data_IF_553532901666
#
_entry.id   IF_553532901666
#
_cell.length_a   1.000
_cell.length_b   1.000
_cell.length_c   1.000
_cell.angle_alpha   90.00
_cell.angle_beta   90.00
_cell.angle_gamma   90.00
#
_symmetry.space_group_name_H-M   'P 1'
#
loop_
_entity.id
_entity.type
_entity.pdbx_description
1 polymer ?
#
# COMPACT_ATOMS: atom_id res chain seq x y z
N UNK A 1 -56.54 -20.34 -41.51
CA UNK A 1 -56.50 -20.44 -40.97
C UNK A 1 -54.61 -21.56 -41.53
N UNK A 2 -54.41 -22.09 -40.17
CA UNK A 2 -53.64 -23.08 -39.53
C UNK A 2 -52.25 -22.98 -40.80
N UNK A 3 -51.48 -22.28 -39.91
CA UNK A 3 -50.10 -23.43 -39.36
C UNK A 3 -49.04 -24.35 -40.52
N UNK A 4 -47.91 -23.27 -40.65
CA UNK A 4 -46.52 -24.32 -41.42
C UNK A 4 -45.37 -23.69 -40.15
N UNK A 5 -45.34 -25.30 -40.05
CA UNK A 5 -43.57 -26.13 -39.75
C UNK A 5 -42.91 -25.48 -39.20
N UNK A 6 -41.90 -25.99 -38.27
CA UNK A 6 -40.46 -26.43 -38.81
C UNK A 6 -39.66 -25.70 -37.97
N UNK A 7 -38.95 -26.19 -37.19
CA UNK A 7 -37.88 -25.42 -36.29
C UNK A 7 -36.72 -26.07 -37.05
N UNK A 8 -35.44 -24.61 -37.08
CA UNK A 8 -34.38 -24.57 -37.55
C UNK A 8 -33.35 -24.23 -36.77
N UNK A 9 -32.66 -24.85 -35.65
CA UNK A 9 -31.18 -24.00 -35.25
C UNK A 9 -30.56 -23.73 -36.28
N UNK A 10 -30.09 -21.89 -36.28
CA UNK A 10 -29.01 -21.55 -37.23
C UNK A 10 -28.03 -20.22 -36.21
N UNK A 11 -26.58 -20.53 -36.27
CA UNK A 11 -25.81 -19.57 -35.56
C UNK A 11 -25.38 -18.51 -36.96
N UNK A 12 -25.35 -17.38 -36.04
CA UNK A 12 -25.02 -16.11 -37.01
C UNK A 12 -24.15 -15.26 -36.17
N UNK A 13 -22.65 -15.24 -35.34
CA UNK A 13 -22.02 -13.68 -35.31
C UNK A 13 -22.43 -12.64 -35.16
N UNK A 14 -21.52 -11.99 -34.44
CA UNK A 14 -20.66 -10.33 -34.30
C UNK A 14 -21.39 -9.65 -33.48
N UNK A 15 -20.40 -8.78 -32.53
CA UNK A 15 -20.57 -7.98 -31.06
C UNK A 15 -20.78 -6.81 -31.40
N UNK A 16 -21.02 -5.88 -30.52
CA UNK A 16 -20.87 -4.74 -30.06
C UNK A 16 -20.80 -4.17 -28.53
N UNK A 17 -20.10 -3.98 -28.02
CA UNK A 17 -20.00 -3.15 -26.70
C UNK A 17 -20.85 -1.91 -26.70
N UNK A 18 -20.75 -1.34 -25.89
CA UNK A 18 -20.69 -1.32 -24.03
C UNK A 18 -21.84 -0.61 -23.16
N UNK A 19 -22.72 -0.90 -22.13
CA UNK A 19 -23.68 -0.12 -21.54
C UNK A 19 -24.27 -0.87 -20.52
N UNK A 20 -24.18 -0.68 -18.94
CA UNK A 20 -24.86 -1.18 -18.14
C UNK A 20 -26.48 -0.84 -18.24
N UNK A 21 -27.30 -1.39 -19.31
CA UNK A 21 -28.94 -1.08 -18.66
C UNK A 21 -29.00 -2.03 -17.43
N UNK A 22 -29.46 -1.48 -16.82
CA UNK A 22 -30.04 -1.44 -15.62
C UNK A 22 -30.28 -0.77 -14.61
N UNK A 23 -31.14 0.90 -14.87
CA UNK A 23 -31.78 1.69 -13.73
C UNK A 23 -32.96 0.58 -13.65
N UNK A 24 -33.66 -0.09 -12.80
CA UNK A 24 -34.39 -0.50 -12.14
C UNK A 24 -35.03 0.48 -11.34
N UNK A 25 -36.12 1.11 -11.87
CA UNK A 25 -37.15 1.82 -11.13
C UNK A 25 -37.31 1.89 -10.02
N UNK A 26 -37.35 3.64 -9.21
CA UNK A 26 -37.97 4.46 -8.41
C UNK A 26 -38.86 3.71 -7.62
N UNK A 27 -37.46 3.42 -6.21
CA UNK A 27 -37.64 3.48 -4.50
C UNK A 27 -39.39 3.84 -4.12
N UNK A 28 -39.91 3.10 -4.11
CA UNK A 28 -40.98 3.59 -2.86
C UNK A 28 -40.37 3.71 -1.37
N UNK A 29 -40.48 4.99 -1.21
CA UNK A 29 -40.15 5.99 0.44
C UNK A 29 -39.61 4.87 1.70
N UNK A 30 -38.53 5.33 2.29
CA UNK A 30 -38.16 5.33 3.37
C UNK A 30 -36.90 4.81 3.72
N UNK A 31 -36.21 3.56 3.20
CA UNK A 31 -35.17 2.83 3.63
C UNK A 31 -34.01 2.91 2.83
N UNK A 32 -34.01 3.27 1.75
CA UNK A 32 -33.06 3.46 0.47
C UNK A 32 -32.21 4.50 0.45
N UNK A 33 -32.60 5.66 0.99
CA UNK A 33 -31.53 6.87 1.43
C UNK A 33 -30.11 6.50 2.46
N UNK A 34 -30.54 5.65 3.27
CA UNK A 34 -29.35 5.04 4.29
C UNK A 34 -28.89 4.46 3.90
N UNK A 35 -29.21 3.38 3.12
CA UNK A 35 -28.42 2.34 2.30
C UNK A 35 -27.45 2.49 0.85
N UNK A 36 -28.07 3.80 0.04
CA UNK A 36 -27.17 4.34 -0.50
C UNK A 36 -26.49 5.23 -0.20
N UNK A 37 -26.58 6.22 0.65
CA UNK A 37 -25.33 6.91 1.57
C UNK A 37 -24.45 6.15 2.23
N UNK A 38 -24.94 4.83 2.91
CA UNK A 38 -23.91 4.02 3.38
C UNK A 38 -23.35 3.04 1.86
N UNK A 39 -23.51 3.21 1.32
CA UNK A 39 -22.46 2.52 -0.38
C UNK A 39 -22.11 3.53 -0.84
N UNK A 40 -22.11 4.81 -0.92
CA UNK A 40 -21.53 5.58 -1.39
C UNK A 40 -20.85 6.26 -0.50
N UNK A 41 -20.83 6.21 1.12
CA UNK A 41 -20.01 6.31 2.08
C UNK A 41 -18.60 5.18 1.86
N UNK A 42 -18.88 4.32 1.67
CA UNK A 42 -18.50 2.94 1.59
C UNK A 42 -17.37 3.12 0.20
N UNK A 43 -18.22 3.55 -1.02
CA UNK A 43 -17.31 4.04 -1.84
C UNK A 43 -16.42 4.70 -2.03
N UNK A 44 -16.76 5.94 -1.31
CA UNK A 44 -16.04 7.18 -1.26
C UNK A 44 -14.91 7.01 -0.15
N UNK A 45 -14.97 5.85 0.82
CA UNK A 45 -14.13 5.69 1.81
C UNK A 45 -12.99 4.73 1.17
N UNK A 46 -13.23 4.27 0.04
CA UNK A 46 -12.00 3.41 -0.29
C UNK A 46 -11.29 4.04 -1.60
N UNK A 47 -10.67 5.23 -1.38
CA UNK A 47 -9.82 6.03 -2.35
C UNK A 47 -8.74 5.67 -1.70
N UNK A 48 -7.94 5.35 -2.65
CA UNK A 48 -6.61 3.96 -2.52
C UNK A 48 -5.35 5.05 -1.88
N UNK A 49 -4.58 4.73 -0.98
CA UNK A 49 -4.06 5.77 0.01
C UNK A 49 -2.91 6.22 -1.17
N UNK A 50 -2.68 5.37 -2.67
CA UNK A 50 -2.00 5.38 -3.42
C UNK A 50 -2.01 6.47 -4.69
N UNK A 51 -3.21 6.89 -4.34
CA UNK A 51 -3.77 8.18 -5.17
C UNK A 51 -3.29 9.32 -4.32
N UNK A 52 -2.87 9.14 -3.01
CA UNK A 52 -2.79 10.84 -2.28
C UNK A 52 -1.24 11.17 -3.12
N UNK A 53 -1.30 12.25 -2.82
CA UNK A 53 0.25 13.08 -2.89
C UNK A 53 1.42 12.75 -2.10
N UNK A 54 2.41 12.08 -1.98
CA UNK A 54 3.83 11.34 -1.59
C UNK A 54 3.96 11.74 -0.04
N UNK A 55 4.11 12.93 0.71
CA UNK A 55 3.81 13.32 1.93
C UNK A 55 2.34 12.73 2.60
N UNK A 56 1.13 13.21 2.21
CA UNK A 56 0.13 12.73 2.76
C UNK A 56 0.12 10.82 2.26
N UNK A 57 -0.11 10.21 1.57
CA UNK A 57 0.62 9.14 1.46
C UNK A 57 1.26 8.39 2.83
N UNK A 58 3.00 9.19 2.60
CA UNK A 58 3.79 8.49 3.75
C UNK A 58 3.04 8.60 5.28
N UNK A 59 2.26 9.86 5.55
CA UNK A 59 1.71 10.06 7.12
C UNK A 59 0.60 9.31 7.05
N UNK A 60 -0.35 8.96 6.10
CA UNK A 60 -1.35 7.89 6.77
C UNK A 60 -1.05 6.15 6.17
N UNK A 61 0.23 6.08 5.98
CA UNK A 61 0.78 4.90 5.41
C UNK A 61 1.58 4.59 7.00
N UNK A 62 2.14 5.52 7.69
CA UNK A 62 2.72 5.55 9.11
C UNK A 62 1.69 5.28 10.15
N UNK A 63 0.93 6.15 10.20
CA UNK A 63 -0.75 5.79 10.68
C UNK A 63 -1.23 4.31 10.71
N UNK A 64 -1.54 3.81 9.58
CA UNK A 64 -2.07 2.62 9.22
C UNK A 64 -0.93 1.57 9.44
N UNK A 65 0.42 1.65 9.95
CA UNK A 65 1.42 0.91 10.71
C UNK A 65 1.75 0.98 12.01
N UNK A 66 0.89 1.99 12.85
CA UNK A 66 1.31 2.29 14.04
C UNK A 66 2.47 2.96 14.65
N UNK A 67 3.11 3.93 13.47
CA UNK A 67 3.30 4.91 14.10
C UNK A 67 3.02 5.81 15.39
N UNK A 68 4.02 5.46 16.18
CA UNK A 68 3.76 5.64 17.62
C UNK A 68 4.77 7.28 17.80
N UNK A 69 5.92 7.28 17.27
CA UNK A 69 6.79 8.33 18.03
C UNK A 69 5.95 10.14 17.20
N UNK A 70 6.58 10.92 17.59
CA UNK A 70 6.15 12.28 17.04
C UNK A 70 6.62 12.08 15.43
N UNK A 71 6.10 13.36 14.61
CA UNK A 71 5.97 13.31 12.77
C UNK A 71 7.92 13.56 12.74
N UNK A 72 8.00 14.20 13.58
CA UNK A 72 9.77 15.27 13.30
C UNK A 72 10.58 14.18 14.53
N UNK A 73 10.24 13.10 14.34
CA UNK A 73 11.24 12.59 15.36
C UNK A 73 12.12 11.67 14.12
N UNK A 74 13.40 11.45 14.02
CA UNK A 74 14.13 11.15 12.97
C UNK A 74 14.36 9.72 12.59
N UNK A 75 14.40 9.27 11.09
CA UNK A 75 14.57 7.99 10.62
C UNK A 75 13.79 7.07 11.55
N UNK A 76 13.34 7.01 12.46
CA UNK A 76 12.17 6.21 13.19
C UNK A 76 10.85 6.46 13.20
N UNK A 77 9.90 5.92 12.92
CA UNK A 77 8.33 6.16 13.30
C UNK A 77 7.91 4.98 14.57
N UNK A 78 8.29 4.36 14.45
CA UNK A 78 7.80 3.84 16.08
C UNK A 78 8.68 3.08 16.34
N UNK A 79 8.36 2.72 17.60
CA UNK A 79 9.12 2.27 19.05
C UNK A 79 8.64 1.44 19.91
N UNK A 80 9.01 0.41 19.82
CA UNK A 80 8.81 -0.75 20.84
C UNK A 80 9.46 -0.94 22.09
N UNK A 81 9.52 -0.16 22.98
CA UNK A 81 10.49 -0.42 24.51
C UNK A 81 10.36 -1.90 25.10
N UNK A 82 9.28 -2.96 24.89
CA UNK A 82 9.52 -4.48 25.21
C UNK A 82 10.15 -4.99 24.85
N UNK A 83 10.18 -4.85 23.12
CA UNK A 83 11.05 -5.41 22.46
C UNK A 83 12.09 -5.27 22.15
N UNK A 84 12.65 -3.98 22.22
CA UNK A 84 13.69 -2.90 21.44
C UNK A 84 13.84 -2.93 20.76
N UNK A 85 12.33 -2.89 19.41
CA UNK A 85 12.64 -2.44 18.27
C UNK A 85 12.42 -1.46 17.70
N UNK A 86 13.50 -0.60 17.19
CA UNK A 86 13.11 0.62 16.46
C UNK A 86 13.09 0.48 14.87
N UNK A 87 11.24 0.81 14.65
CA UNK A 87 11.23 0.38 13.14
C UNK A 87 10.81 2.33 12.29
N UNK A 88 11.84 2.05 11.28
CA UNK A 88 11.56 3.13 10.00
C UNK A 88 10.32 2.50 9.12
N UNK A 89 9.19 3.15 9.06
CA UNK A 89 7.95 2.34 7.68
C UNK A 89 8.70 4.11 6.65
N UNK A 90 8.51 3.33 5.54
CA UNK A 90 8.34 3.99 4.46
C UNK A 90 7.45 4.01 3.11
N UNK A 91 6.78 4.42 2.63
CA UNK A 91 6.23 4.42 1.41
C UNK A 91 6.53 4.64 -0.33
N UNK A 92 6.29 3.50 -0.82
CA UNK A 92 7.25 3.43 -2.48
C UNK A 92 6.54 2.93 -3.51
N UNK A 93 6.32 3.61 -4.42
CA UNK A 93 5.42 3.22 -5.72
C UNK A 93 5.38 2.89 -6.71
N UNK A 94 6.00 1.44 -6.05
CA UNK A 94 6.85 0.71 -7.48
C UNK A 94 6.19 1.22 -9.22
N UNK A 95 5.01 1.47 -9.63
CA UNK A 95 4.62 1.83 -11.26
C UNK A 95 5.24 3.32 -11.30
N UNK A 96 5.67 3.74 -9.97
CA UNK A 96 6.49 5.61 -10.59
C UNK A 96 7.44 5.06 -11.80
N UNK A 97 7.21 5.80 -12.63
CA UNK A 97 8.46 5.76 -14.25
C UNK A 97 10.19 5.73 -13.48
N UNK A 98 10.21 6.23 -12.52
CA UNK A 98 11.80 5.66 -11.47
C UNK A 98 12.04 4.54 -11.44
N UNK A 99 10.75 4.16 -10.62
CA UNK A 99 11.40 2.53 -9.96
C UNK A 99 11.11 1.40 -11.10
N UNK A 100 10.39 1.59 -12.24
CA UNK A 100 10.56 0.92 -13.34
C UNK A 100 11.76 0.75 -13.90
N UNK A 101 12.97 1.39 -13.40
CA UNK A 101 14.38 1.00 -13.30
C UNK A 101 14.81 0.29 -12.22
N UNK A 102 15.46 -1.09 -12.12
CA UNK A 102 15.76 -2.04 -11.22
C UNK A 102 16.76 -0.83 -10.19
N UNK A 103 17.95 -0.55 -10.76
CA UNK A 103 18.64 -0.38 -9.98
C UNK A 103 18.49 1.35 -9.33
N UNK A 104 17.65 2.01 -9.51
CA UNK A 104 16.93 3.33 -9.35
C UNK A 104 16.35 2.51 -7.85
N UNK A 105 15.23 1.57 -8.41
CA UNK A 105 14.49 1.21 -6.90
C UNK A 105 15.42 0.26 -5.97
N UNK A 106 16.50 0.24 -6.14
CA UNK A 106 17.54 -0.57 -5.66
C UNK A 106 18.50 0.28 -4.61
N UNK A 107 19.10 1.32 -5.30
CA UNK A 107 19.95 2.49 -4.82
C UNK A 107 18.70 3.35 -3.72
N UNK A 108 17.25 3.75 -3.72
CA UNK A 108 16.86 4.09 -3.42
C UNK A 108 16.08 3.56 -2.00
N UNK A 109 16.11 2.12 -2.04
CA UNK A 109 15.91 1.14 -0.97
C UNK A 109 17.22 1.12 -0.44
N UNK A 110 18.52 0.79 -0.56
CA UNK A 110 19.97 0.74 -0.07
C UNK A 110 19.57 1.77 0.74
N UNK A 111 19.83 3.16 0.01
CA UNK A 111 19.54 4.22 1.13
C UNK A 111 18.49 4.72 2.40
N UNK A 112 17.17 4.27 2.65
CA UNK A 112 16.42 3.87 3.34
C UNK A 112 16.98 2.86 4.55
N UNK A 113 17.82 1.49 4.10
CA UNK A 113 18.83 0.37 4.99
C UNK A 113 19.48 1.10 5.82
N UNK A 114 20.47 2.31 4.58
CA UNK A 114 21.48 3.06 5.37
C UNK A 114 20.96 3.87 6.32
N UNK A 115 20.08 4.64 5.94
CA UNK A 115 19.48 5.55 7.36
C UNK A 115 19.18 4.86 8.56
N UNK A 116 18.37 3.77 8.25
CA UNK A 116 17.87 3.12 9.62
C UNK A 116 19.00 2.83 10.34
N UNK A 117 20.37 1.84 9.38
CA UNK A 117 21.16 1.25 9.98
C UNK A 117 22.08 2.39 11.18
N UNK A 118 22.19 3.69 10.38
CA UNK A 118 22.63 4.71 11.58
C UNK A 118 21.65 5.11 12.77
N UNK A 119 20.73 4.68 12.98
CA UNK A 119 20.10 4.96 14.02
C UNK A 119 20.96 4.49 15.47
N UNK A 120 21.05 5.46 16.25
CA UNK A 120 22.03 5.12 17.22
C UNK A 120 20.90 5.70 18.51
N UNK A 121 19.78 5.98 18.59
CA UNK A 121 18.96 6.47 19.51
C UNK A 121 18.56 7.86 19.20
N UNK A 122 17.71 8.84 19.67
CA UNK A 122 17.66 10.35 19.47
C UNK A 122 16.12 10.45 20.73
N UNK A 123 16.07 12.01 21.11
CA UNK A 123 15.39 12.42 21.56
C UNK A 123 14.72 13.55 21.06
N UNK A 124 13.61 13.62 21.60
CA UNK A 124 12.43 14.81 20.92
C UNK A 124 11.12 15.16 21.98
N UNK A 125 11.19 16.01 22.58
CA UNK A 125 10.42 16.05 23.59
C UNK A 125 10.41 15.07 24.60
N UNK A 126 9.44 14.29 24.87
CA UNK A 126 8.79 12.81 25.89
C UNK A 126 9.30 11.84 24.78
N UNK A 127 9.67 11.68 23.47
CA UNK A 127 10.27 10.59 23.12
C UNK A 127 11.60 10.56 23.09
N UNK A 128 12.40 9.52 23.83
CA UNK A 128 13.56 9.00 24.17
C UNK A 128 13.51 7.93 23.59
N UNK A 129 14.70 7.48 22.78
CA UNK A 129 15.00 6.04 22.62
C UNK A 129 16.65 6.10 22.86
N UNK A 130 16.93 4.96 23.59
CA UNK A 130 18.26 5.08 24.12
C UNK A 130 19.33 3.95 23.24
N UNK A 131 20.55 4.15 22.55
CA UNK A 131 21.21 3.48 21.78
C UNK A 131 21.23 1.86 22.45
N UNK A 132 21.38 1.56 23.51
CA UNK A 132 21.36 0.57 24.88
C UNK A 132 19.87 -0.47 24.74
N UNK A 133 19.03 0.05 24.44
CA UNK A 133 17.40 -0.28 24.91
C UNK A 133 17.43 -0.63 23.19
N UNK A 134 18.20 -0.44 22.20
CA UNK A 134 17.70 -1.23 20.72
C UNK A 134 18.65 -2.22 20.10
N UNK A 135 17.31 -3.27 20.02
CA UNK A 135 17.70 -5.01 20.11
C UNK A 135 17.44 -5.26 18.34
N UNK A 136 16.70 -4.23 18.02
CA UNK A 136 16.94 -4.68 16.40
C UNK A 136 16.56 -3.24 16.44
N UNK A 137 17.05 -3.08 14.26
CA UNK A 137 16.34 -1.95 13.74
C UNK A 137 15.76 -2.61 12.57
N UNK A 138 13.97 -2.01 12.09
CA UNK A 138 13.60 -2.50 11.17
C UNK A 138 13.01 -1.73 9.84
N UNK A 139 13.21 -2.02 8.61
CA UNK A 139 12.27 -0.99 7.89
C UNK A 139 11.06 -1.41 7.47
N UNK A 140 9.78 -1.07 7.10
CA UNK A 140 8.94 -1.50 6.68
C UNK A 140 8.75 -0.82 5.43
N UNK A 141 8.50 -1.22 4.32
CA UNK A 141 8.78 -1.04 3.21
C UNK A 141 7.17 -0.72 2.46
N UNK A 142 6.14 -0.31 2.37
CA UNK A 142 5.45 -0.48 2.04
C UNK A 142 4.62 0.06 0.03
N UNK A 143 4.37 -1.01 -0.16
CA UNK A 143 4.13 -0.95 -1.48
C UNK A 143 2.97 -1.18 -2.10
N UNK A 144 2.49 -0.67 -3.45
CA UNK A 144 0.80 -1.39 -4.09
C UNK A 144 0.78 -2.58 -4.29
N UNK A 145 2.01 -3.21 -4.74
CA UNK A 145 2.12 -4.62 -5.22
C UNK A 145 3.55 -5.28 -5.32
N UNK A 146 4.28 -6.05 -5.62
CA UNK A 146 6.04 -6.69 -5.43
C UNK A 146 6.20 -6.34 -6.80
N UNK A 147 4.97 -5.90 -7.60
CA UNK A 147 6.14 -5.22 -9.30
C UNK A 147 6.19 -6.42 -10.14
N UNK A 148 6.91 -6.36 -11.06
CA UNK A 148 7.71 -6.96 -11.84
C UNK A 148 8.64 -8.28 -11.40
N UNK A 149 8.78 -9.16 -11.87
CA UNK A 149 10.11 -10.14 -11.39
C UNK A 149 11.31 -9.55 -11.47
N UNK A 150 11.61 -8.33 -11.85
CA UNK A 150 12.82 -7.62 -11.68
C UNK A 150 12.90 -6.63 -10.34
N UNK A 151 11.40 -6.30 -10.01
CA UNK A 151 11.41 -5.82 -9.01
C UNK A 151 11.53 -6.60 -7.53
N UNK A 152 11.09 -7.33 -7.44
CA UNK A 152 10.66 -8.51 -7.06
C UNK A 152 12.44 -9.10 -6.00
N UNK A 153 13.08 -9.33 -7.30
CA UNK A 153 14.33 -9.59 -7.02
C UNK A 153 15.13 -8.54 -6.81
N UNK A 154 14.65 -7.32 -6.87
CA UNK A 154 15.64 -6.22 -5.79
C UNK A 154 15.07 -6.51 -4.47
N UNK A 155 13.82 -6.61 -4.28
CA UNK A 155 13.05 -6.94 -2.83
C UNK A 155 13.95 -7.85 -2.24
N UNK A 156 14.32 -9.11 -2.69
CA UNK A 156 15.14 -10.46 -2.10
C UNK A 156 16.80 -9.33 -1.82
N UNK A 157 17.10 -9.47 -2.86
CA UNK A 157 18.67 -8.44 -2.54
C UNK A 157 18.80 -7.18 -1.60
N UNK A 158 17.46 -6.56 -1.33
CA UNK A 158 17.61 -5.60 -0.44
C UNK A 158 17.09 -6.02 1.04
N UNK A 159 16.74 -7.32 1.05
CA UNK A 159 15.93 -8.09 2.37
C UNK A 159 17.81 -8.67 2.73
N UNK A 160 18.48 -9.41 1.92
CA UNK A 160 19.32 -9.70 2.29
C UNK A 160 20.99 -8.83 2.68
N UNK A 161 20.64 -7.24 1.99
CA UNK A 161 21.55 -6.44 2.29
C UNK A 161 20.98 -5.31 3.53
N UNK A 162 20.05 -5.93 4.21
CA UNK A 162 19.12 -5.51 5.38
C UNK A 162 19.91 -6.37 6.43
N UNK A 163 20.12 -7.53 6.21
CA UNK A 163 20.32 -8.30 7.30
C UNK A 163 21.84 -8.07 7.63
N UNK A 164 22.50 -8.03 6.07
CA UNK A 164 24.28 -7.65 6.44
C UNK A 164 24.36 -6.18 7.20
N UNK A 165 23.60 -5.32 6.88
CA UNK A 165 23.85 -4.17 7.91
C UNK A 165 22.65 -4.11 9.45
N UNK A 166 22.51 -5.33 9.48
CA UNK A 166 21.39 -5.84 10.97
C UNK A 166 20.29 -4.59 10.98
N UNK A 167 20.03 -4.88 9.73
CA UNK A 167 18.01 -4.14 9.94
C UNK A 167 17.37 -5.37 9.17
N UNK A 168 16.23 -5.24 9.95
CA UNK A 168 15.15 -6.65 9.51
C UNK A 168 14.03 -5.73 7.89
N UNK A 169 14.36 -5.91 7.01
CA UNK A 169 13.21 -5.62 5.99
C UNK A 169 12.22 -5.80 5.54
N UNK A 170 11.42 -5.43 5.71
CA UNK A 170 9.81 -6.08 5.27
C UNK A 170 9.51 -5.09 4.36
N UNK A 171 9.00 -6.24 3.54
CA UNK A 171 8.21 -5.35 2.52
C UNK A 171 6.68 -6.12 2.64
N UNK A 172 5.70 -4.60 2.72
CA UNK A 172 4.43 -4.35 2.84
C UNK A 172 3.45 -4.35 1.67
N UNK A 173 2.65 -5.34 1.06
CA UNK A 173 1.73 -5.07 0.24
C UNK A 173 0.77 -4.64 0.71
N UNK A 174 0.76 -3.09 0.62
CA UNK A 174 -0.83 -2.22 0.62
C UNK A 174 -1.44 -2.02 -0.51
N UNK A 175 -2.58 -2.88 -1.38
CA UNK A 175 -3.36 -2.75 -2.48
C UNK A 175 -3.52 -1.22 -2.76
N UNK A 176 -3.96 -1.45 -3.82
CA UNK A 176 -4.79 -0.30 -4.63
C UNK A 176 -5.89 -0.37 -3.95
#
# INVERSE_FOLDING_TARGET
SVVGVGALKGVGYVAKLPGTQRAVDFVSKGGSRLIEALNLRKVVSSTSVWLEPPVIRGMKIEKMRGQNLHKNFTRVDRWNPLKGIATSIKSLNVYDVTYQNSKRLMYKLRRYVREVSEFKGAELGIDIIEAHQIKLLELEVAVPSLGTPAQQKVFEEIITYGMERKVDVKIIVIPK
#
